data_IF_234017447593
#
_entry.id   IF_234017447593
#
_cell.length_a   1.000
_cell.length_b   1.000
_cell.length_c   1.000
_cell.angle_alpha   90.00
_cell.angle_beta   90.00
_cell.angle_gamma   90.00
#
_symmetry.space_group_name_H-M   'P 1'
#
loop_
_entity.id
_entity.type
_entity.pdbx_description
1 polymer ?
#
# COMPACT_ATOMS: atom_id res chain seq x y z
N UNK A 1 3.85 -4.52 -0.09
CA UNK A 1 3.45 -3.53 -0.81
C UNK A 1 2.91 -4.21 -1.84
N UNK A 2 1.83 -3.78 -2.62
CA UNK A 2 1.46 -4.55 -4.19
C UNK A 2 2.29 -3.25 -5.27
N UNK A 3 2.24 -4.89 -6.46
CA UNK A 3 2.72 -3.62 -7.57
C UNK A 3 1.27 -3.50 -8.18
N UNK A 4 1.64 -2.23 -8.36
CA UNK A 4 0.80 -1.36 -9.11
C UNK A 4 0.57 -1.52 -10.85
N UNK A 5 0.22 -1.82 -11.68
CA UNK A 5 0.22 -2.02 -12.95
C UNK A 5 -0.49 -1.00 -13.34
N UNK A 6 0.07 -0.38 -14.53
CA UNK A 6 -0.96 0.72 -15.04
C UNK A 6 -1.42 0.42 -16.52
N UNK A 7 -2.65 -0.56 -15.84
CA UNK A 7 -2.94 -1.58 -17.03
C UNK A 7 -4.46 -0.88 -17.97
N UNK A 8 -4.42 0.43 -17.10
CA UNK A 8 -5.73 1.24 -17.92
C UNK A 8 -4.49 2.40 -18.65
N UNK A 9 -4.88 2.40 -20.44
CA UNK A 9 -4.16 3.53 -21.10
C UNK A 9 -3.98 4.60 -20.32
N UNK A 10 -2.68 5.57 -20.35
CA UNK A 10 -2.99 7.14 -20.12
C UNK A 10 -4.06 7.93 -20.18
N UNK A 11 -5.16 8.29 -19.36
CA UNK A 11 -6.07 9.39 -19.59
C UNK A 11 -5.68 10.32 -20.68
N UNK A 12 -6.62 10.82 -21.69
CA UNK A 12 -6.65 11.45 -22.70
C UNK A 12 -6.09 13.11 -22.35
N UNK A 13 -6.75 13.10 -20.88
CA UNK A 13 -6.50 14.87 -20.43
C UNK A 13 -5.25 15.01 -19.90
N UNK A 14 -4.58 13.90 -19.30
CA UNK A 14 -3.41 13.82 -18.47
C UNK A 14 -2.34 14.04 -20.01
N UNK A 15 -2.54 13.12 -21.53
CA UNK A 15 -1.42 13.43 -22.36
C UNK A 15 -1.53 15.05 -22.80
N UNK A 16 -2.84 15.46 -22.95
CA UNK A 16 -3.28 16.86 -23.16
C UNK A 16 -2.81 18.19 -22.14
N UNK A 17 -2.47 17.59 -21.18
CA UNK A 17 -1.97 18.10 -19.83
C UNK A 17 -0.28 18.47 -20.05
N UNK A 18 -0.07 16.89 -20.35
CA UNK A 18 1.67 17.26 -20.47
C UNK A 18 2.09 17.82 -22.32
N UNK A 19 1.60 18.64 -22.97
CA UNK A 19 1.60 19.03 -24.04
C UNK A 19 1.33 20.56 -23.76
N UNK A 20 0.98 20.82 -22.49
CA UNK A 20 0.46 22.27 -22.28
C UNK A 20 0.26 22.44 -20.76
N UNK A 21 1.77 22.06 -20.27
CA UNK A 21 2.06 22.09 -19.02
C UNK A 21 1.48 23.31 -17.92
N UNK A 22 1.47 23.14 -16.92
CA UNK A 22 1.14 24.18 -16.22
C UNK A 22 2.64 24.62 -15.47
N UNK A 23 3.03 25.90 -15.75
CA UNK A 23 4.29 26.30 -15.63
C UNK A 23 4.06 26.80 -14.48
N UNK A 24 3.56 27.21 -13.34
CA UNK A 24 3.24 27.85 -12.29
C UNK A 24 2.99 26.97 -11.30
N UNK A 25 3.16 25.50 -11.79
CA UNK A 25 2.48 24.77 -10.27
C UNK A 25 1.99 23.20 -10.88
N UNK A 26 1.89 22.72 -9.91
CA UNK A 26 1.02 21.05 -10.29
C UNK A 26 -0.75 21.74 -10.25
N UNK A 27 -1.30 21.20 -11.23
CA UNK A 27 -2.69 20.98 -11.84
C UNK A 27 -3.19 20.51 -13.18
N UNK A 28 -3.84 19.43 -12.73
CA UNK A 28 -4.44 18.71 -13.84
C UNK A 28 -6.13 19.64 -14.47
N UNK A 29 -6.64 20.90 -13.78
CA UNK A 29 -7.56 21.55 -14.56
C UNK A 29 -8.57 19.69 -14.48
N UNK A 30 -9.65 20.10 -15.84
CA UNK A 30 -10.32 19.44 -16.30
C UNK A 30 -9.78 18.07 -15.95
N UNK A 31 -8.78 17.62 -16.70
CA UNK A 31 -8.13 16.14 -16.42
C UNK A 31 -8.26 15.24 -14.90
N UNK A 32 -8.56 16.52 -14.20
CA UNK A 32 -8.91 15.43 -12.61
C UNK A 32 -9.08 14.46 -11.66
N UNK A 33 -10.65 14.48 -12.87
CA UNK A 33 -11.79 13.86 -12.48
C UNK A 33 -10.85 12.40 -13.29
N UNK A 34 -10.88 12.49 -14.47
CA UNK A 34 -10.53 11.14 -15.04
C UNK A 34 -9.17 10.83 -14.66
N UNK A 35 -8.30 11.64 -14.15
CA UNK A 35 -6.94 10.69 -14.07
C UNK A 35 -7.19 10.46 -12.07
N UNK A 36 -8.24 10.84 -11.42
CA UNK A 36 -8.52 10.26 -10.60
C UNK A 36 -8.98 8.54 -10.16
N UNK A 37 -9.97 8.60 -11.60
CA UNK A 37 -10.62 7.39 -11.29
C UNK A 37 -9.86 6.18 -12.00
N UNK A 38 -8.95 6.60 -12.60
CA UNK A 38 -8.19 6.02 -13.63
C UNK A 38 -6.84 5.14 -12.72
N UNK A 39 -6.07 6.68 -11.31
CA UNK A 39 -4.80 5.90 -10.35
C UNK A 39 -6.28 4.89 -9.42
N UNK A 40 -7.39 5.27 -9.16
CA UNK A 40 -7.70 4.43 -7.81
C UNK A 40 -8.45 3.06 -9.17
N UNK A 41 -8.76 3.20 -10.09
CA UNK A 41 -8.68 1.90 -10.50
C UNK A 41 -7.27 0.94 -10.90
N UNK A 42 -6.44 1.65 -11.19
CA UNK A 42 -5.08 1.14 -11.45
C UNK A 42 -4.42 0.16 -10.00
N UNK A 43 -4.77 0.82 -8.91
CA UNK A 43 -4.60 0.62 -7.95
C UNK A 43 -5.74 -0.02 -7.12
N UNK A 44 -6.78 -0.38 -7.74
CA UNK A 44 -7.64 -1.41 -6.58
C UNK A 44 -8.43 -1.29 -5.48
N UNK A 45 -8.22 0.41 -5.55
CA UNK A 45 -9.23 1.03 -4.48
C UNK A 45 -7.90 1.82 -3.41
N UNK A 46 -6.33 1.31 -3.43
CA UNK A 46 -5.35 1.02 -2.22
C UNK A 46 -4.67 2.51 -2.92
N UNK A 47 -4.20 2.59 -1.28
CA UNK A 47 -2.82 3.53 -1.13
C UNK A 47 -1.65 2.86 -1.60
N UNK A 48 -1.36 3.52 -2.28
CA UNK A 48 0.65 3.01 -3.35
C UNK A 48 1.02 2.52 -2.23
N UNK A 49 1.72 3.04 -1.05
CA UNK A 49 2.26 2.97 -0.12
C UNK A 49 1.61 1.53 1.04
N UNK A 50 1.05 2.13 1.81
CA UNK A 50 0.40 1.06 2.85
C UNK A 50 -0.75 0.54 2.50
N UNK A 51 -1.23 0.56 1.26
CA UNK A 51 -2.25 -0.12 1.45
C UNK A 51 -3.74 0.02 1.98
N UNK A 52 -3.61 0.49 2.49
CA UNK A 52 -5.21 1.19 3.21
C UNK A 52 -6.06 1.41 2.04
N UNK A 53 -7.08 1.35 1.92
CA UNK A 53 -8.31 1.77 0.94
C UNK A 53 -8.43 3.49 1.10
N UNK A 54 -8.20 3.99 -0.33
CA UNK A 54 -7.97 5.45 -0.93
C UNK A 54 -9.71 6.03 0.14
N UNK A 55 -9.46 7.06 0.62
CA UNK A 55 -10.79 7.96 1.12
C UNK A 55 -10.70 8.82 0.42
N UNK A 56 -11.73 10.03 0.72
CA UNK A 56 -12.76 10.96 0.19
C UNK A 56 -10.97 12.07 -0.40
N UNK A 57 -10.56 12.09 0.94
CA UNK A 57 -9.26 13.01 0.76
C UNK A 57 -7.66 12.40 0.47
N UNK A 58 -8.00 11.61 -0.41
CA UNK A 58 -7.02 10.73 -1.09
C UNK A 58 -6.03 11.87 -1.82
N UNK A 59 -4.92 12.02 -2.30
CA UNK A 59 -3.61 13.10 -3.14
C UNK A 59 -3.38 12.34 -4.23
N UNK A 60 -3.33 13.12 -5.39
CA UNK A 60 -2.31 12.43 -6.34
C UNK A 60 -0.79 13.11 -6.20
N UNK A 61 0.25 11.69 -6.05
CA UNK A 61 1.79 11.56 -5.72
C UNK A 61 2.57 11.85 -7.14
N UNK A 62 3.34 12.03 -7.17
CA UNK A 62 4.80 12.12 -7.88
C UNK A 62 5.60 11.02 -7.48
N UNK A 63 5.66 9.75 -8.09
CA UNK A 63 7.05 8.65 -7.08
C UNK A 63 7.81 9.57 -7.51
N UNK A 64 9.14 10.35 -8.42
CA UNK A 64 9.91 10.88 -8.64
C UNK A 64 9.31 12.61 -8.44
N UNK A 65 9.70 12.81 -7.23
CA UNK A 65 9.06 14.02 -6.84
C UNK A 65 9.78 15.59 -7.62
N UNK A 66 8.48 16.33 -7.91
CA UNK A 66 8.67 17.51 -8.74
C UNK A 66 9.93 18.08 -8.91
N UNK A 67 10.37 18.58 -7.50
CA UNK A 67 11.83 19.18 -6.92
C UNK A 67 13.11 18.43 -7.32
N UNK A 68 12.97 17.20 -7.94
CA UNK A 68 13.82 16.63 -8.36
C UNK A 68 13.72 16.32 -9.76
N UNK A 69 12.95 16.17 -10.49
CA UNK A 69 12.63 16.08 -11.86
C UNK A 69 11.74 16.42 -12.27
N UNK A 70 11.26 17.78 -12.78
CA UNK A 70 10.50 18.30 -12.90
C UNK A 70 9.82 17.96 -14.67
N UNK A 71 10.30 17.24 -15.55
CA UNK A 71 10.06 16.64 -17.07
C UNK A 71 9.10 15.20 -16.62
N UNK A 72 9.05 15.28 -15.70
CA UNK A 72 7.94 14.10 -14.91
C UNK A 72 6.82 14.16 -13.87
N UNK A 73 6.46 15.79 -14.05
CA UNK A 73 5.03 16.19 -13.56
C UNK A 73 3.62 15.18 -14.13
N UNK A 74 3.65 15.68 -15.31
CA UNK A 74 2.93 14.60 -16.05
C UNK A 74 2.74 13.23 -16.90
N UNK A 75 3.85 12.76 -16.23
CA UNK A 75 4.32 11.49 -16.70
C UNK A 75 3.46 10.76 -16.27
N UNK A 76 2.23 9.42 -16.59
CA UNK A 76 1.80 8.61 -16.05
C UNK A 76 2.06 7.45 -15.41
N UNK A 77 3.11 6.98 -15.89
CA UNK A 77 4.17 6.23 -15.16
C UNK A 77 5.09 6.64 -13.54
N UNK A 78 4.69 8.29 -13.50
CA UNK A 78 5.33 8.91 -12.13
C UNK A 78 3.78 8.94 -11.36
N UNK A 79 2.56 8.89 -11.41
CA UNK A 79 1.48 9.17 -10.53
C UNK A 79 1.09 8.19 -10.20
N UNK A 80 0.80 8.53 -8.90
CA UNK A 80 0.06 7.30 -7.92
C UNK A 80 -0.79 8.39 -7.08
N UNK A 81 -1.74 7.20 -6.51
CA UNK A 81 -2.96 7.35 -5.76
C UNK A 81 -2.18 6.87 -4.24
N UNK A 82 -2.31 7.99 -3.58
CA UNK A 82 -1.92 8.16 -1.82
C UNK A 82 -3.20 8.21 -1.30
N UNK A 83 -3.10 7.97 0.07
CA UNK A 83 -3.93 8.35 1.53
C UNK A 83 -3.42 10.15 1.80
N UNK A 84 -3.93 10.63 2.57
CA UNK A 84 -4.21 11.81 3.34
C UNK A 84 -2.50 11.95 3.94
N UNK A 85 -2.30 10.75 4.34
CA UNK A 85 -1.24 10.59 4.52
C UNK A 85 -1.25 11.12 6.91
N UNK A 86 -2.35 11.43 7.14
CA UNK A 86 -2.70 11.85 8.91
C UNK A 86 -2.94 10.77 9.00
N UNK A 87 -2.80 10.57 10.47
CA UNK A 87 -3.30 9.80 11.29
C UNK A 87 -3.55 10.40 12.66
N UNK A 88 -4.48 10.66 13.12
CA UNK A 88 -4.78 10.90 14.21
C UNK A 88 -3.82 10.76 15.57
N UNK A 89 -3.27 11.54 16.53
CA UNK A 89 -2.81 11.96 17.90
C UNK A 89 -2.74 10.04 18.29
N UNK A 90 -1.16 9.61 18.39
CA UNK A 90 -1.26 8.51 19.35
C UNK A 90 -1.84 8.48 20.74
N UNK A 91 -2.44 7.23 21.08
CA UNK A 91 -2.96 7.67 22.94
C UNK A 91 -1.63 7.22 23.56
N UNK A 92 -1.67 7.95 24.39
CA UNK A 92 -0.41 8.42 25.48
C UNK A 92 -0.28 7.17 25.86
N UNK A 93 -1.39 6.20 26.40
CA UNK A 93 -1.56 5.25 27.33
C UNK A 93 -1.11 3.61 26.50
N UNK A 94 -0.68 4.11 25.25
CA UNK A 94 0.02 2.86 24.71
C UNK A 94 1.44 2.62 24.62
N UNK A 95 1.81 1.50 24.84
CA UNK A 95 2.88 0.87 25.17
C UNK A 95 4.15 1.26 24.03
N UNK A 96 5.26 1.92 24.54
CA UNK A 96 5.99 2.55 23.04
C UNK A 96 6.69 1.33 22.47
N UNK A 97 6.57 1.72 20.71
CA UNK A 97 6.89 1.36 19.61
C UNK A 97 8.28 1.32 19.73
N UNK A 98 8.89 0.13 19.07
CA UNK A 98 10.36 0.35 18.90
C UNK A 98 10.61 0.48 17.53
N UNK A 99 10.23 2.06 17.44
CA UNK A 99 10.40 3.04 16.07
C UNK A 99 10.54 4.21 16.36
N UNK A 100 11.93 4.67 15.41
CA UNK A 100 12.46 6.07 15.46
C UNK A 100 10.82 7.10 15.16
N UNK A 101 10.28 6.92 14.39
CA UNK A 101 9.31 7.54 13.95
C UNK A 101 8.19 7.69 15.10
N UNK A 102 8.62 7.54 15.96
CA UNK A 102 7.02 7.15 17.45
C UNK A 102 6.90 8.64 17.72
N UNK A 103 5.55 8.54 17.80
CA UNK A 103 4.72 10.08 18.22
C UNK A 103 4.13 10.95 16.92
N UNK A 104 4.97 10.86 15.83
CA UNK A 104 4.48 11.07 14.61
C UNK A 104 3.06 10.32 13.93
N UNK A 105 2.33 11.64 13.38
CA UNK A 105 1.18 11.04 13.42
C UNK A 105 1.03 10.80 11.28
N UNK A 106 2.21 12.09 10.58
CA UNK A 106 2.59 11.46 9.17
C UNK A 106 3.04 10.62 8.65
N UNK A 107 2.67 10.22 7.41
CA UNK A 107 3.07 8.97 6.94
C UNK A 107 2.84 8.97 5.33
N UNK A 108 3.42 8.18 4.60
CA UNK A 108 3.23 7.95 3.35
C UNK A 108 3.85 9.23 2.88
N UNK A 109 2.86 9.83 1.44
CA UNK A 109 3.52 11.00 1.13
C UNK A 109 3.49 12.06 2.06
N UNK A 110 3.18 12.52 3.15
CA UNK A 110 2.82 13.01 4.44
C UNK A 110 4.33 13.07 4.48
N UNK A 111 4.94 11.85 5.47
CA UNK A 111 6.16 11.98 5.89
C UNK A 111 7.42 11.96 4.70
N UNK A 112 7.26 11.26 3.65
CA UNK A 112 8.09 11.01 2.51
C UNK A 112 8.65 12.52 1.59
N UNK A 113 7.01 13.65 1.78
CA UNK A 113 7.80 14.89 0.92
C UNK A 113 8.12 14.68 -0.25
N UNK A 114 9.31 15.25 -0.45
CA UNK A 114 10.28 15.33 -1.91
C UNK A 114 11.31 14.70 -1.44
N UNK A 115 11.57 13.36 -0.62
CA UNK A 115 12.18 12.69 -0.93
C UNK A 115 12.53 11.27 -1.87
N UNK A 116 13.17 11.11 -2.32
CA UNK A 116 13.05 9.98 -3.95
C UNK A 116 13.10 8.59 -2.83
N UNK A 117 12.28 8.26 -3.35
CA UNK A 117 12.38 6.13 -2.77
C UNK A 117 13.30 5.76 -3.48
N UNK A 118 13.68 4.36 -3.46
CA UNK A 118 14.40 3.21 -3.90
C UNK A 118 12.71 2.34 -4.35
N UNK A 119 12.17 2.00 -2.98
CA UNK A 119 10.75 1.24 -3.66
C UNK A 119 10.07 2.09 -3.95
N UNK A 120 9.41 1.46 -5.33
CA UNK A 120 8.97 1.23 -6.84
C UNK A 120 7.58 0.83 -6.65
N UNK A 121 6.69 1.28 -6.33
CA UNK A 121 5.02 0.01 -6.31
C UNK A 121 4.55 -0.14 -7.99
N UNK A 122 5.13 0.57 -8.90
CA UNK A 122 5.04 0.31 -10.40
C UNK A 122 5.66 -0.29 -10.99
N UNK A 123 6.73 -0.61 -10.21
CA UNK A 123 8.18 -2.08 -10.23
C UNK A 123 7.77 -3.33 -9.74
N UNK A 124 7.54 -4.67 -10.13
CA UNK A 124 7.50 -6.03 -9.74
C UNK A 124 7.95 -6.07 -8.64
N UNK A 125 8.91 -5.65 -8.44
CA UNK A 125 9.98 -5.94 -7.25
C UNK A 125 9.58 -5.64 -6.28
N UNK A 126 8.98 -4.69 -5.53
CA UNK A 126 8.51 -4.16 -4.86
C UNK A 126 7.41 -5.04 -3.95
N UNK A 127 6.83 -6.15 -4.35
CA UNK A 127 6.24 -7.36 -3.36
C UNK A 127 7.21 -7.98 -2.54
N UNK A 128 8.39 -8.15 -3.30
CA UNK A 128 9.97 -8.90 -2.45
C UNK A 128 10.50 -7.78 -1.36
N UNK A 129 10.37 -6.39 -1.91
CA UNK A 129 11.07 -5.81 -1.39
C UNK A 129 11.00 -5.27 0.19
N UNK A 130 9.73 -5.33 0.61
CA UNK A 130 8.92 -5.39 2.43
C UNK A 130 8.18 -6.73 2.85
N UNK A 131 8.62 -7.08 3.77
CA UNK A 131 8.21 -8.13 4.62
C UNK A 131 6.92 -7.23 5.72
N UNK A 132 5.87 -7.83 6.32
CA UNK A 132 5.11 -8.00 6.89
C UNK A 132 4.89 -9.22 7.96
N UNK A 133 5.09 -8.80 8.92
CA UNK A 133 4.75 -9.39 10.28
C UNK A 133 3.56 -9.92 11.36
N UNK A 134 3.02 -10.72 12.29
CA UNK A 134 1.75 -10.66 12.94
C UNK A 134 1.53 -9.68 13.70
N UNK A 135 2.74 -9.32 14.30
CA UNK A 135 2.20 -7.75 15.25
C UNK A 135 1.97 -6.57 13.96
N UNK A 136 1.77 -6.82 12.84
CA UNK A 136 1.71 -5.23 11.63
C UNK A 136 2.63 -4.57 11.35
N UNK A 137 4.07 -5.03 11.68
CA UNK A 137 5.19 -4.60 11.29
C UNK A 137 5.48 -4.41 9.90
N UNK A 138 6.04 -3.37 9.72
CA UNK A 138 6.39 -3.73 7.97
C UNK A 138 8.37 -3.43 8.05
N UNK A 139 8.81 -4.44 7.37
CA UNK A 139 10.06 -4.03 7.29
C UNK A 139 10.91 -4.30 5.93
N UNK A 140 11.77 -3.66 5.44
CA UNK A 140 12.51 -3.76 4.04
C UNK A 140 13.75 -5.26 3.90
N UNK A 141 13.44 -5.71 3.05
CA UNK A 141 14.41 -6.86 3.19
C UNK A 141 15.65 -6.13 2.51
N UNK A 142 16.25 -4.97 2.25
CA UNK A 142 17.44 -4.39 1.62
C UNK A 142 17.36 -3.18 2.97
N UNK A 143 18.28 -2.74 2.99
CA UNK A 143 19.10 -1.38 3.85
C UNK A 143 17.74 -0.03 3.42
N UNK A 144 18.13 -0.29 1.51
CA UNK A 144 17.23 0.64 1.08
C UNK A 144 16.12 1.07 1.23
N UNK A 145 15.41 -0.32 1.01
CA UNK A 145 14.17 -0.84 1.52
C UNK A 145 13.54 -0.33 2.70
N UNK A 146 14.94 -0.41 3.92
CA UNK A 146 14.01 -0.40 5.23
C UNK A 146 14.72 1.14 5.67
N UNK A 147 14.85 1.82 5.15
CA UNK A 147 15.10 3.10 4.63
C UNK A 147 13.88 4.00 4.45
N UNK A 148 13.19 3.20 3.48
CA UNK A 148 12.08 4.35 2.49
C UNK A 148 10.85 3.89 3.65
N UNK A 149 11.00 2.42 4.10
CA UNK A 149 10.30 1.97 5.06
C UNK A 149 9.55 3.41 6.19
N UNK A 150 11.05 3.34 6.51
CA UNK A 150 10.83 4.99 7.57
C UNK A 150 10.82 5.72 7.06
N UNK A 151 11.58 6.56 6.04
CA UNK A 151 10.59 7.48 5.38
C UNK A 151 9.51 8.21 5.13
N UNK A 152 8.74 6.54 4.88
CA UNK A 152 7.35 6.50 4.82
C UNK A 152 6.44 6.42 5.84
N UNK A 153 7.09 6.82 7.19
CA UNK A 153 6.61 5.68 7.87
C UNK A 153 5.64 5.07 8.25
N UNK A 154 5.78 3.93 7.59
CA UNK A 154 4.89 2.69 7.27
C UNK A 154 4.60 1.67 8.76
N UNK A 155 5.20 2.22 9.58
CA UNK A 155 4.89 1.53 11.04
C UNK A 155 4.30 2.77 12.17
N UNK A 156 3.53 3.48 11.32
CA UNK A 156 2.37 4.55 12.06
C UNK A 156 1.77 3.33 13.10
N UNK A 157 1.71 4.08 14.44
CA UNK A 157 0.97 3.57 14.90
C UNK A 157 -0.39 2.52 14.64
N UNK A 158 -1.06 3.54 13.65
CA UNK A 158 -3.09 3.01 13.52
C UNK A 158 -2.83 2.55 11.98
N UNK A 159 -1.66 2.27 11.35
CA UNK A 159 -0.92 1.24 10.17
C UNK A 159 -0.70 -0.11 10.59
N UNK A 160 0.03 0.16 11.67
CA UNK A 160 0.32 -1.19 12.02
C UNK A 160 -0.63 -1.71 12.91
N UNK A 161 -1.28 -0.95 13.92
CA UNK A 161 -2.79 -1.66 14.54
C UNK A 161 -3.51 -2.00 13.69
N UNK A 162 -3.64 -1.99 12.58
CA UNK A 162 -5.03 -1.95 11.53
C UNK A 162 -4.29 -3.03 10.54
N UNK A 163 -3.27 -3.51 10.62
CA UNK A 163 -2.67 -4.30 9.88
C UNK A 163 -2.41 -5.54 10.75
N UNK A 164 -2.21 -5.54 11.86
CA UNK A 164 -2.04 -6.64 13.06
C UNK A 164 -4.03 -7.36 13.21
N UNK A 165 -4.72 -6.39 13.13
CA UNK A 165 -5.97 -6.25 13.30
C UNK A 165 -7.01 -7.21 12.41
N UNK A 166 -6.49 -7.20 11.12
CA UNK A 166 -6.41 -8.02 9.67
C UNK A 166 -5.87 -9.44 9.32
N UNK A 167 -4.97 -9.36 10.27
CA UNK A 167 -3.71 -10.75 10.04
C UNK A 167 -4.49 -11.58 11.43
N UNK A 168 -4.81 -10.87 12.58
CA UNK A 168 -5.68 -11.46 13.48
C UNK A 168 -6.80 -12.13 13.35
N UNK A 169 -7.77 -11.29 12.36
CA UNK A 169 -9.11 -11.83 11.93
C UNK A 169 -8.86 -12.58 11.40
N UNK A 170 -7.78 -12.35 9.69
CA UNK A 170 -8.16 -13.74 8.90
C UNK A 170 -7.48 -14.83 9.48
N UNK A 171 -6.19 -14.78 10.79
CA UNK A 171 -6.16 -16.22 11.49
C UNK A 171 -7.34 -16.90 11.93
N UNK A 172 -7.56 -16.08 13.14
CA UNK A 172 -8.60 -16.90 13.32
C UNK A 172 -10.24 -17.29 12.64
N UNK A 173 -10.57 -16.25 11.67
CA UNK A 173 -11.25 -17.03 10.71
C UNK A 173 -10.57 -18.63 10.22
N UNK A 174 -9.25 -18.58 9.83
CA UNK A 174 -8.43 -20.16 9.29
C UNK A 174 -8.76 -20.79 11.02
N UNK A 175 -8.62 -20.41 11.74
CA UNK A 175 -9.12 -21.14 13.14
C UNK A 175 -9.68 -21.72 13.12
N UNK A 176 -10.70 -20.99 13.40
CA UNK A 176 -12.29 -21.84 13.22
C UNK A 176 -12.82 -22.41 12.07
N UNK A 177 -12.36 -22.60 10.93
CA UNK A 177 -12.22 -23.34 9.70
C UNK A 177 -11.59 -24.46 9.88
N UNK A 178 -10.55 -24.93 11.05
CA UNK A 178 -10.14 -25.81 11.59
C UNK A 178 -8.34 -25.90 10.59
N UNK A 179 -8.03 -24.68 10.03
CA UNK A 179 -6.97 -24.72 8.79
C UNK A 179 -7.20 -25.91 7.77
N UNK A 180 -9.03 -25.74 7.12
CA UNK A 180 -8.98 -26.39 5.97
C UNK A 180 -8.77 -25.54 4.75
N UNK A 181 -8.47 -26.52 3.57
CA UNK A 181 -7.64 -25.90 2.19
C UNK A 181 -9.08 -25.52 1.49
N UNK A 182 -10.17 -25.60 1.68
CA UNK A 182 -11.13 -24.90 1.55
C UNK A 182 -10.94 -22.86 1.78
N UNK A 183 -10.94 -23.23 3.32
CA UNK A 183 -11.00 -21.91 3.99
C UNK A 183 -9.25 -20.92 3.65
N UNK A 184 -8.20 -21.99 3.20
CA UNK A 184 -7.00 -21.41 2.68
C UNK A 184 -7.40 -20.41 1.52
N UNK A 185 -8.08 -20.99 0.20
CA UNK A 185 -8.22 -21.02 -1.07
C UNK A 185 -9.32 -20.23 -1.12
N UNK A 186 -10.19 -19.88 0.24
CA UNK A 186 -10.81 -19.14 -0.29
C UNK A 186 -10.10 -17.46 0.42
N UNK A 187 -9.58 -17.50 0.97
CA UNK A 187 -8.16 -16.58 1.45
C UNK A 187 -7.44 -16.18 0.26
N UNK A 188 -7.14 -16.90 -0.05
CA UNK A 188 -5.87 -16.75 -1.47
C UNK A 188 -7.09 -15.67 -2.54
N UNK A 189 -7.81 -16.37 -2.79
CA UNK A 189 -8.68 -15.82 -4.32
C UNK A 189 -9.56 -14.13 -3.78
N UNK A 190 -9.63 -14.08 -2.11
CA UNK A 190 -10.13 -13.02 -2.12
C UNK A 190 -9.17 -12.03 -1.68
N UNK A 191 -7.75 -12.43 -1.71
CA UNK A 191 -6.39 -11.67 -1.66
C UNK A 191 -6.02 -11.34 -3.04
N UNK A 192 -6.42 -11.87 -4.09
CA UNK A 192 -5.75 -12.03 -5.07
C UNK A 192 -6.60 -11.37 -6.49
N UNK A 193 -8.07 -11.54 -5.94
CA UNK A 193 -9.04 -11.45 -7.05
C UNK A 193 -9.42 -9.65 -6.28
N UNK A 194 -10.18 -8.90 -7.22
CA UNK A 194 -10.76 -7.72 -6.90
C UNK A 194 -12.03 -8.28 -6.88
N UNK A 195 -12.82 -7.15 -5.77
CA UNK A 195 -14.54 -7.09 -5.77
C UNK A 195 -15.04 -6.81 -6.50
N UNK A 196 -16.62 -6.96 -6.55
CA UNK A 196 -17.12 -6.58 -7.66
C UNK A 196 -17.08 -4.73 -7.72
N UNK A 197 -16.71 -4.10 -7.03
CA UNK A 197 -16.35 -2.89 -7.34
C UNK A 197 -15.00 -2.43 -7.99
N UNK A 198 -14.33 -3.59 -8.39
CA UNK A 198 -13.10 -3.25 -8.50
C UNK A 198 -11.88 -3.23 -7.52
N UNK A 199 -12.02 -3.79 -6.11
CA UNK A 199 -10.93 -3.43 -5.17
C UNK A 199 -10.51 -4.53 -4.44
N UNK A 200 -9.46 -4.36 -3.51
CA UNK A 200 -8.55 -5.19 -2.85
C UNK A 200 -9.20 -4.67 -1.66
N UNK A 201 -9.22 -6.25 -0.97
CA UNK A 201 -9.26 -5.31 0.49
C UNK A 201 -8.08 -4.96 0.96
N UNK A 202 -8.47 -3.87 2.12
CA UNK A 202 -7.58 -3.05 2.91
C UNK A 202 -6.21 -3.85 3.81
N UNK A 203 -5.13 -3.62 3.49
CA UNK A 203 -4.20 -4.04 3.87
C UNK A 203 -3.56 -5.51 3.20
N UNK A 204 -4.26 -5.90 2.22
CA UNK A 204 -3.40 -7.08 1.04
C UNK A 204 -2.53 -7.51 1.53
N UNK A 205 -1.09 -6.82 1.29
CA UNK A 205 0.24 -7.34 1.18
C UNK A 205 0.12 -8.09 2.53
N UNK A 206 -0.34 -7.62 3.57
CA UNK A 206 -0.09 -8.01 4.77
C UNK A 206 -0.48 -10.04 4.79
N UNK A 207 -1.95 -9.80 4.63
CA UNK A 207 -2.35 -11.50 4.34
C UNK A 207 -1.86 -12.30 3.12
N UNK A 208 -1.27 -11.53 1.99
CA UNK A 208 -0.47 -12.46 0.91
C UNK A 208 0.76 -12.52 1.61
N UNK A 209 1.56 -11.47 2.11
CA UNK A 209 2.96 -12.38 3.08
C UNK A 209 2.56 -13.24 4.02
N UNK A 210 1.51 -13.61 4.69
CA UNK A 210 0.76 -14.33 5.53
C UNK A 210 0.45 -15.96 5.28
N UNK A 211 -0.20 -15.76 3.84
CA UNK A 211 -1.10 -17.07 2.81
C UNK A 211 0.06 -17.97 2.84
N UNK A 212 1.29 -17.91 3.12
CA UNK A 212 2.18 -19.11 2.46
C UNK A 212 2.88 -20.01 3.67
N UNK A 213 2.72 -18.80 5.27
CA UNK A 213 3.29 -19.23 5.98
C UNK A 213 1.73 -20.33 6.96
N UNK A 214 0.48 -19.56 6.36
CA UNK A 214 -0.74 -20.29 7.15
C UNK A 214 -0.73 -21.47 6.36
N UNK A 215 -0.38 -21.67 5.01
CA UNK A 215 -0.60 -23.02 4.10
C UNK A 215 0.51 -23.76 5.04
N UNK A 216 1.52 -23.95 5.01
CA UNK A 216 2.91 -24.11 6.26
C UNK A 216 2.09 -24.99 7.44
N UNK A 217 1.72 -24.43 8.16
CA UNK A 217 1.07 -24.76 9.43
C UNK A 217 -0.14 -25.74 9.02
N UNK A 218 -1.14 -25.36 8.18
CA UNK A 218 -1.78 -26.59 7.57
C UNK A 218 -1.47 -27.11 7.31
N UNK A 219 -0.28 -27.75 6.94
CA UNK A 219 -0.06 -28.71 5.57
C UNK A 219 0.76 -29.60 7.40
N UNK A 220 1.61 -29.00 8.20
CA UNK A 220 2.15 -29.32 9.52
C UNK A 220 0.80 -30.62 10.65
N UNK A 221 -0.13 -29.29 10.46
CA UNK A 221 -1.09 -30.24 11.01
C UNK A 221 -1.77 -31.39 11.05
N UNK A 222 -2.10 -31.63 9.40
CA UNK A 222 -2.46 -32.69 8.80
C UNK A 222 -1.40 -33.75 8.64
N UNK A 223 0.10 -33.10 8.65
CA UNK A 223 0.89 -34.23 8.66
C UNK A 223 1.01 -35.02 9.87
N UNK A 224 0.75 -34.54 11.29
CA UNK A 224 0.61 -35.09 12.93
C UNK A 224 -1.21 -35.81 12.94
N UNK A 225 -1.69 -36.33 11.98
CA UNK A 225 -2.84 -36.60 12.40
C UNK A 225 -3.17 -37.74 11.27
N UNK A 226 -2.50 -38.19 10.14
CA UNK A 226 -2.30 -39.39 9.61
C UNK A 226 -1.27 -40.26 9.84
#
# INVERSE_FOLDING_TARGET
>A
MIHLAKRRAEPPGLAERRRTPDLSGWDLGPATTEVREALEADQLGLCAYCNRRLDAGWRIEHWVPRSVESTKTYEWTNLLGVCSGHSGERPRDLPALPNPMEGRSEHCDASKRNTLLSLNPLKPAVTGEVKYSRSGRVEGTSAAAAADVLTLNLNQWRLQSNRRLVWERAEQALHEAGWSESALNHLDRAVNSADADGKLPAYVSTLRGALPRWRAVAKGMRAQRG
#
